data_IF_006337639594
#
_entry.id   IF_006337639594
#
_cell.length_a   1.000
_cell.length_b   1.000
_cell.length_c   1.000
_cell.angle_alpha   90.00
_cell.angle_beta   90.00
_cell.angle_gamma   90.00
#
_symmetry.space_group_name_H-M   'P 1'
#
loop_
_entity.id
_entity.type
_entity.pdbx_description
1 polymer ?
#
# COMPACT_ATOMS: atom_id res chain seq x y z
N UNK A 1 -8.22 12.80 -40.12
CA UNK A 1 -8.80 11.05 -39.84
C UNK A 1 -7.98 9.76 -40.13
N UNK A 2 -7.37 10.03 -41.23
CA UNK A 2 -6.43 8.66 -41.93
C UNK A 2 -5.31 9.47 -41.03
N UNK A 3 -4.50 10.65 -40.62
CA UNK A 3 -3.29 10.90 -39.73
C UNK A 3 -2.97 10.23 -38.43
N UNK A 4 -4.36 10.06 -37.63
CA UNK A 4 -4.37 9.91 -36.50
C UNK A 4 -4.56 8.17 -36.25
N UNK A 5 -4.51 7.88 -37.19
CA UNK A 5 -4.97 6.17 -37.70
C UNK A 5 -3.24 5.65 -37.06
N UNK A 6 -2.56 6.33 -37.87
CA UNK A 6 -0.90 5.51 -38.19
C UNK A 6 -0.18 5.76 -36.72
N UNK A 7 -0.41 6.88 -35.81
CA UNK A 7 0.07 6.70 -34.82
C UNK A 7 0.53 6.10 -33.59
N UNK A 8 -0.41 4.77 -33.79
CA UNK A 8 0.25 3.87 -32.56
C UNK A 8 1.24 2.75 -33.24
N UNK A 9 1.70 2.98 -34.41
CA UNK A 9 2.35 1.90 -34.15
C UNK A 9 3.93 2.67 -34.43
N UNK A 10 3.55 3.66 -35.72
CA UNK A 10 5.07 4.57 -35.77
C UNK A 10 5.53 5.12 -35.31
N UNK A 11 4.51 5.84 -34.26
CA UNK A 11 5.14 7.00 -32.83
C UNK A 11 6.01 6.56 -32.24
N UNK A 12 5.60 4.91 -31.93
CA UNK A 12 5.97 4.14 -30.89
C UNK A 12 7.61 4.14 -30.92
N UNK A 13 7.65 3.63 -32.64
CA UNK A 13 8.87 3.55 -33.45
C UNK A 13 9.67 4.47 -33.47
N UNK A 14 9.38 5.81 -33.35
CA UNK A 14 9.75 7.03 -33.70
C UNK A 14 10.24 7.64 -32.19
N UNK A 15 9.25 7.57 -31.21
CA UNK A 15 9.41 7.77 -29.69
C UNK A 15 10.49 6.80 -29.03
N UNK A 16 10.51 5.50 -28.96
CA UNK A 16 11.78 4.99 -28.43
C UNK A 16 12.96 5.54 -29.01
N UNK A 17 13.18 5.99 -30.28
CA UNK A 17 14.15 6.73 -30.93
C UNK A 17 14.88 7.83 -29.45
N UNK A 18 13.44 8.61 -28.58
CA UNK A 18 13.66 9.82 -28.18
C UNK A 18 13.14 10.00 -27.07
N UNK A 19 12.47 9.16 -26.40
CA UNK A 19 12.58 8.82 -24.90
C UNK A 19 13.77 8.87 -24.44
N UNK A 20 14.02 9.45 -23.23
CA UNK A 20 14.76 9.18 -21.91
C UNK A 20 15.47 7.80 -21.71
N UNK A 21 16.13 6.68 -22.30
CA UNK A 21 16.86 5.79 -21.97
C UNK A 21 16.83 6.05 -20.53
N UNK A 22 16.64 4.95 -19.52
CA UNK A 22 16.31 5.24 -18.39
C UNK A 22 17.91 4.68 -17.92
N UNK A 23 18.88 5.78 -18.05
CA UNK A 23 19.89 5.98 -18.07
C UNK A 23 21.08 4.94 -16.77
N UNK A 24 21.38 4.25 -17.23
CA UNK A 24 22.32 2.98 -16.48
C UNK A 24 22.42 2.88 -15.23
N UNK A 25 21.76 3.14 -14.18
CA UNK A 25 21.80 1.98 -13.39
C UNK A 25 21.16 0.71 -13.16
N UNK A 26 21.64 0.02 -13.07
CA UNK A 26 21.47 -1.69 -13.07
C UNK A 26 20.79 -1.80 -11.93
N UNK A 27 19.76 -1.22 -11.95
CA UNK A 27 18.52 -1.49 -11.19
C UNK A 27 17.91 -3.11 -11.10
N UNK A 28 18.64 -4.01 -10.55
CA UNK A 28 17.96 -5.22 -10.19
C UNK A 28 16.61 -4.47 -9.91
N UNK A 29 15.63 -5.02 -10.88
CA UNK A 29 14.24 -4.93 -10.69
C UNK A 29 13.72 -6.09 -10.04
N UNK A 30 14.39 -6.32 -8.71
CA UNK A 30 14.27 -7.74 -7.98
C UNK A 30 12.37 -7.91 -7.49
N UNK A 31 11.89 -8.39 -7.63
CA UNK A 31 10.87 -8.27 -7.36
C UNK A 31 10.48 -9.28 -5.75
N UNK A 32 10.27 -8.33 -4.75
CA UNK A 32 9.92 -8.52 -3.62
C UNK A 32 9.18 -9.85 -3.13
N UNK A 33 7.79 -10.38 -4.06
CA UNK A 33 6.91 -11.18 -3.84
C UNK A 33 7.44 -12.75 -4.25
N UNK A 34 8.43 -12.53 -5.32
CA UNK A 34 9.08 -13.86 -5.01
C UNK A 34 9.62 -14.60 -4.05
N UNK A 35 9.57 -13.95 -3.01
CA UNK A 35 10.33 -14.46 -1.08
C UNK A 35 9.25 -14.34 -0.48
N UNK A 36 8.07 -14.57 -1.07
CA UNK A 36 6.69 -14.56 -0.58
C UNK A 36 5.84 -16.04 -0.97
N UNK A 37 5.42 -16.96 0.48
CA UNK A 37 4.53 -17.59 0.61
C UNK A 37 3.39 -17.50 0.61
N UNK A 38 2.47 -17.18 -0.18
CA UNK A 38 1.24 -16.41 -0.41
C UNK A 38 -0.10 -17.59 -0.09
N UNK A 39 -0.75 -17.45 1.04
CA UNK A 39 -2.05 -18.05 1.19
C UNK A 39 -3.10 -17.81 0.22
N UNK A 40 -3.44 -18.90 -0.54
CA UNK A 40 -4.24 -18.73 -1.79
C UNK A 40 -6.00 -18.77 -1.50
N UNK A 41 -6.09 -18.06 -0.36
CA UNK A 41 -7.24 -18.42 0.62
C UNK A 41 -7.47 -16.68 0.60
N UNK A 42 -6.49 -16.05 1.15
CA UNK A 42 -6.90 -14.73 0.86
C UNK A 42 -6.43 -14.05 -0.08
N UNK A 43 -6.36 -14.72 -1.29
CA UNK A 43 -6.41 -13.93 -2.61
C UNK A 43 -7.49 -13.24 -3.18
N UNK A 44 -6.99 -11.96 -3.50
CA UNK A 44 -8.52 -10.68 -4.02
C UNK A 44 -7.64 -10.40 -5.26
N UNK A 45 -8.86 -10.29 -6.77
CA UNK A 45 -8.32 -9.70 -7.53
C UNK A 45 -9.22 -8.23 -8.22
N UNK A 46 -8.80 -7.62 -8.73
CA UNK A 46 -9.10 -6.29 -9.04
C UNK A 46 -8.35 -5.84 -10.34
N UNK A 47 -9.30 -4.90 -11.27
CA UNK A 47 -8.69 -4.87 -12.44
C UNK A 47 -8.56 -3.48 -12.72
N UNK A 48 -7.32 -2.94 -13.43
CA UNK A 48 -6.66 -1.31 -13.07
C UNK A 48 -6.28 -0.96 -14.57
N UNK A 49 -6.94 -0.15 -14.80
CA UNK A 49 -6.66 0.91 -16.44
C UNK A 49 -5.43 2.04 -16.29
N UNK A 50 -4.84 2.23 -16.63
CA UNK A 50 -3.76 2.88 -16.01
C UNK A 50 -2.88 3.84 -17.40
N UNK A 51 -3.56 3.43 -18.74
CA UNK A 51 -2.52 4.09 -19.83
C UNK A 51 -2.30 2.83 -20.86
N UNK A 52 -0.95 2.89 -21.21
CA UNK A 52 -0.69 1.63 -21.54
C UNK A 52 -0.11 0.49 -20.10
N UNK A 53 -0.87 -0.49 -20.43
CA UNK A 53 -0.63 -1.65 -19.37
C UNK A 53 0.72 -2.51 -19.25
N UNK A 54 1.74 -2.02 -20.33
CA UNK A 54 2.95 -2.74 -19.81
C UNK A 54 3.67 -1.74 -18.53
N UNK A 55 3.65 -0.83 -18.30
CA UNK A 55 4.48 0.48 -17.45
C UNK A 55 3.44 -0.10 -16.06
N UNK A 56 2.25 -0.06 -16.06
CA UNK A 56 1.29 -0.75 -15.30
C UNK A 56 1.73 -1.41 -14.74
N UNK A 57 1.80 -3.01 -15.44
CA UNK A 57 1.50 -3.77 -14.74
C UNK A 57 3.29 -4.24 -14.54
N UNK A 58 4.42 -3.89 -15.13
CA UNK A 58 5.66 -3.40 -14.52
C UNK A 58 5.77 -2.98 -12.77
N UNK A 59 5.25 -1.69 -12.76
CA UNK A 59 4.76 -1.29 -11.42
C UNK A 59 4.32 -2.16 -10.31
N UNK A 60 2.97 -2.40 -11.07
CA UNK A 60 2.39 -2.93 -9.58
C UNK A 60 2.75 -4.45 -9.51
N UNK A 61 3.11 -5.23 -10.39
CA UNK A 61 3.40 -6.56 -9.91
C UNK A 61 4.71 -6.61 -8.82
N UNK A 62 5.56 -5.64 -8.82
CA UNK A 62 6.29 -5.32 -7.65
C UNK A 62 5.80 -4.65 -6.27
N UNK A 63 4.77 -3.98 -6.54
CA UNK A 63 4.18 -4.08 -4.99
C UNK A 63 4.14 -5.22 -4.33
N UNK A 64 4.67 -4.85 -3.06
CA UNK A 64 4.20 -6.18 -1.79
C UNK A 64 2.98 -6.57 -1.53
N UNK A 65 2.56 -7.67 -1.54
CA UNK A 65 1.19 -8.85 -1.84
C UNK A 65 0.64 -8.62 -3.06
N UNK A 66 1.69 -7.89 -4.07
CA UNK A 66 0.65 -8.34 -5.70
C UNK A 66 0.69 -10.44 -5.66
N UNK A 67 0.66 -10.96 -6.07
CA UNK A 67 0.64 -12.07 -6.28
C UNK A 67 1.25 -12.63 -8.05
N UNK A 68 0.02 -11.73 -8.37
CA UNK A 68 -0.09 -12.24 -10.15
C UNK A 68 -0.34 -11.10 -10.68
N UNK A 69 0.07 -10.70 -12.23
CA UNK A 69 -0.50 -9.51 -13.26
C UNK A 69 -0.91 -10.59 -14.27
N UNK A 70 -1.53 -9.99 -14.74
CA UNK A 70 -2.36 -10.33 -16.35
C UNK A 70 -2.11 -8.97 -17.05
N UNK A 71 -1.71 -8.72 -18.34
CA UNK A 71 -2.40 -7.95 -19.19
C UNK A 71 -3.08 -8.25 -19.93
N UNK A 72 -4.23 -7.52 -20.50
CA UNK A 72 -5.40 -7.56 -21.40
C UNK A 72 -6.27 -6.46 -21.87
N UNK A 73 -7.55 -6.51 -22.35
CA UNK A 73 -8.57 -5.87 -22.61
C UNK A 73 -10.15 -5.92 -21.91
N UNK A 74 -10.37 -4.74 -21.29
CA UNK A 74 -11.49 -4.77 -20.36
C UNK A 74 -12.53 -3.42 -20.99
N UNK A 75 -13.90 -3.98 -20.45
CA UNK A 75 -15.39 -3.38 -20.32
C UNK A 75 -15.15 -2.45 -22.35
N UNK A 76 -14.54 -3.41 -22.85
CA UNK A 76 -15.22 -2.85 -24.09
C UNK A 76 -16.67 -3.30 -24.66
N UNK A 77 -16.56 -3.21 -26.66
CA UNK A 77 -18.03 -3.71 -27.37
C UNK A 77 -17.79 -4.41 -28.12
N UNK A 78 -16.39 -5.38 -28.53
CA UNK A 78 -15.92 -6.39 -28.98
C UNK A 78 -15.65 -7.53 -28.31
N UNK A 79 -15.83 -8.95 -29.03
CA UNK A 79 -15.41 -10.23 -28.34
C UNK A 79 -14.19 -10.72 -28.58
N UNK A 80 -13.30 -11.00 -27.88
CA UNK A 80 -12.05 -11.20 -28.21
C UNK A 80 -10.57 -10.58 -29.13
N UNK A 81 -10.55 -9.69 -28.70
CA UNK A 81 -10.24 -8.60 -29.53
C UNK A 81 -8.72 -9.15 -29.75
N UNK A 82 -8.37 -8.44 -30.95
CA UNK A 82 -6.78 -8.47 -30.99
C UNK A 82 -5.66 -7.15 -30.66
N UNK A 83 -5.01 -6.89 -30.53
CA UNK A 83 -3.95 -5.86 -30.14
C UNK A 83 -4.58 -4.53 -31.13
N UNK A 84 -4.53 -5.16 -32.83
CA UNK A 84 -4.39 -4.46 -33.64
C UNK A 84 -5.94 -3.33 -33.81
N UNK A 85 -6.96 -4.39 -33.17
CA UNK A 85 -8.25 -4.38 -33.25
C UNK A 85 -8.46 -2.98 -32.17
N UNK A 86 -7.99 -2.65 -30.91
CA UNK A 86 -8.03 -2.02 -29.79
C UNK A 86 -7.39 -0.87 -30.63
N UNK A 87 -5.87 -0.91 -31.35
CA UNK A 87 -5.76 0.08 -31.26
C UNK A 87 -6.33 0.72 -32.43
N UNK A 88 -6.35 0.20 -33.20
CA UNK A 88 -7.32 0.75 -34.76
C UNK A 88 -8.73 1.22 -35.01
N UNK A 89 -9.54 0.07 -34.20
CA UNK A 89 -10.76 0.42 -33.98
C UNK A 89 -11.39 1.18 -32.64
N UNK A 90 -12.80 1.48 -33.17
CA UNK A 90 -13.39 1.93 -31.69
C UNK A 90 -13.71 0.97 -31.01
N UNK A 91 -13.26 -0.19 -30.44
CA UNK A 91 -13.74 -1.10 -29.60
C UNK A 91 -14.24 -1.00 -28.15
N UNK A 92 -13.76 0.17 -27.89
CA UNK A 92 -14.46 0.47 -26.13
C UNK A 92 -13.39 -0.20 -25.20
N UNK A 93 -12.50 -0.71 -26.01
CA UNK A 93 -11.28 -1.58 -24.80
C UNK A 93 -10.64 -0.62 -23.88
N UNK A 94 -10.96 -1.08 -22.49
CA UNK A 94 -9.37 -0.30 -21.86
C UNK A 94 -8.02 -1.20 -22.01
N UNK A 95 -6.88 -0.87 -22.37
CA UNK A 95 -5.72 -1.90 -21.92
C UNK A 95 -5.45 -1.53 -20.29
N UNK A 96 -5.88 -2.73 -19.48
CA UNK A 96 -6.16 -3.15 -18.33
C UNK A 96 -5.02 -4.01 -17.54
N UNK A 97 -4.67 -4.22 -16.59
CA UNK A 97 -3.79 -4.79 -15.76
C UNK A 97 -4.84 -5.91 -14.76
N UNK A 98 -4.96 -7.07 -14.72
CA UNK A 98 -5.64 -8.05 -14.07
C UNK A 98 -4.72 -8.01 -12.90
N UNK A 99 -5.04 -7.72 -11.42
CA UNK A 99 -4.02 -7.67 -10.32
C UNK A 99 -4.46 -8.66 -9.20
N UNK A 100 -3.85 -9.67 -9.10
CA UNK A 100 -4.13 -10.88 -8.29
C UNK A 100 -3.33 -10.31 -6.62
N UNK A 101 -3.88 -10.19 -6.02
CA UNK A 101 -2.90 -9.58 -4.13
C UNK A 101 -3.60 -10.20 -3.18
N UNK A 102 -2.80 -10.27 -2.00
CA UNK A 102 -2.87 -10.88 -1.02
C UNK A 102 -3.62 -10.16 -0.07
N UNK A 103 -4.63 -9.99 0.45
CA UNK A 103 -5.26 -9.34 1.70
C UNK A 103 -4.29 -9.40 3.12
N UNK A 104 -3.44 -10.43 3.09
CA UNK A 104 -2.57 -10.69 4.04
C UNK A 104 -1.06 -9.29 4.17
N UNK A 105 -0.90 -9.19 2.94
CA UNK A 105 0.20 -7.82 2.76
C UNK A 105 -0.63 -6.47 2.22
N UNK A 106 -1.36 -6.75 1.64
CA UNK A 106 -1.56 -5.18 0.90
C UNK A 106 -3.80 -5.05 1.05
N UNK A 107 -4.17 -4.11 1.34
CA UNK A 107 -5.47 -4.07 1.20
C UNK A 107 -5.77 -3.72 -0.30
N UNK A 108 -6.85 -3.53 -0.85
CA UNK A 108 -7.15 -2.74 -2.11
C UNK A 108 -7.02 -1.45 -1.75
N UNK A 109 -6.98 -0.40 -0.80
CA UNK A 109 -7.35 0.88 -0.28
C UNK A 109 -5.56 0.85 -0.86
N UNK A 110 -4.80 0.54 0.07
CA UNK A 110 -2.91 0.50 -0.26
C UNK A 110 -3.09 0.33 -1.68
N UNK A 111 -3.25 -0.63 -2.29
CA UNK A 111 -3.16 -1.02 -3.88
C UNK A 111 -3.33 0.13 -4.93
N UNK A 112 -4.50 0.96 -4.47
CA UNK A 112 -5.26 1.99 -5.24
C UNK A 112 -4.10 3.61 -4.88
N UNK A 113 -3.73 3.44 -3.52
CA UNK A 113 -2.37 4.39 -3.95
C UNK A 113 -1.72 4.28 -4.12
N UNK A 114 -1.05 3.29 -4.76
CA UNK A 114 0.26 2.92 -5.76
C UNK A 114 -0.27 3.17 -6.63
N UNK A 115 -1.22 2.42 -7.44
CA UNK A 115 -1.79 2.62 -8.84
C UNK A 115 -1.80 4.39 -8.72
N UNK A 116 -2.17 5.17 -7.79
CA UNK A 116 -2.42 6.49 -8.06
C UNK A 116 -1.23 7.31 -8.25
N UNK A 117 -0.14 6.72 -7.86
CA UNK A 117 1.13 7.45 -8.20
C UNK A 117 1.89 7.55 -9.43
N UNK A 118 1.41 6.74 -10.22
CA UNK A 118 1.21 6.23 -11.32
C UNK A 118 0.59 6.78 -12.68
N UNK A 119 -0.38 7.05 -12.01
CA UNK A 119 -1.46 7.93 -13.12
C UNK A 119 -1.88 8.94 -13.06
N UNK A 120 -2.29 10.03 -14.36
CA UNK A 120 -2.88 11.08 -14.00
C UNK A 120 -4.29 11.00 -14.02
N UNK A 121 -5.00 10.96 -12.62
CA UNK A 121 -6.26 10.74 -12.76
C UNK A 121 -7.28 12.02 -13.30
N UNK A 122 -6.71 13.11 -13.34
CA UNK A 122 -7.38 14.19 -14.21
C UNK A 122 -7.92 13.85 -15.58
N UNK A 123 -6.90 12.99 -16.01
CA UNK A 123 -6.60 13.11 -17.52
C UNK A 123 -7.90 12.08 -18.10
N UNK A 124 -8.40 12.33 -19.20
CA UNK A 124 -9.34 11.63 -20.00
C UNK A 124 -9.01 11.22 -21.17
N UNK A 125 -9.04 9.79 -21.63
CA UNK A 125 -8.83 9.18 -22.75
C UNK A 125 -7.47 9.12 -23.05
N UNK A 126 -6.46 9.20 -21.83
CA UNK A 126 -5.08 9.23 -22.13
C UNK A 126 -4.13 9.33 -21.11
N UNK A 127 -3.03 8.92 -21.41
CA UNK A 127 -2.00 8.81 -19.82
C UNK A 127 -0.38 9.22 -20.78
N UNK A 128 0.32 10.54 -20.09
CA UNK A 128 1.09 11.07 -20.71
C UNK A 128 1.13 10.96 -22.43
N UNK A 129 1.86 10.78 -23.05
CA UNK A 129 1.92 10.74 -24.31
C UNK A 129 0.87 9.55 -25.13
N UNK A 130 0.33 8.72 -24.35
CA UNK A 130 -0.59 7.88 -24.82
C UNK A 130 -2.08 8.49 -25.20
N UNK A 131 -2.59 8.67 -26.69
CA UNK A 131 -3.50 9.31 -26.30
C UNK A 131 -5.20 8.26 -27.04
N UNK A 132 -5.96 8.08 -26.56
CA UNK A 132 -7.00 7.25 -27.19
C UNK A 132 -7.91 6.35 -26.08
N UNK A 133 -9.14 6.13 -26.27
CA UNK A 133 -9.99 5.52 -25.45
C UNK A 133 -9.43 4.37 -24.79
N UNK A 134 -8.27 3.62 -25.84
CA UNK A 134 -7.64 2.50 -24.63
C UNK A 134 -7.03 2.84 -23.47
N UNK A 135 -6.33 4.07 -23.58
CA UNK A 135 -5.72 4.01 -22.54
C UNK A 135 -6.03 4.93 -21.30
N UNK A 136 -7.68 5.24 -21.54
CA UNK A 136 -8.54 5.25 -20.34
C UNK A 136 -8.36 5.16 -18.53
N UNK A 137 -8.36 5.98 -17.76
CA UNK A 137 -8.13 5.20 -16.47
C UNK A 137 -9.68 4.48 -16.16
N UNK A 138 -9.43 3.30 -15.02
CA UNK A 138 -10.65 2.76 -14.35
C UNK A 138 -10.03 1.97 -13.58
N UNK A 139 -10.86 1.43 -12.56
CA UNK A 139 -10.89 0.60 -11.24
C UNK A 139 -11.80 -0.50 -11.96
N UNK A 140 -11.80 -1.46 -12.57
CA UNK A 140 -13.05 -2.51 -12.12
C UNK A 140 -13.29 -3.53 -11.29
N UNK A 141 -14.39 -3.14 -11.12
CA UNK A 141 -14.36 -4.68 -9.68
C UNK A 141 -15.06 -5.76 -10.38
N UNK A 142 -15.55 -6.76 -9.39
CA UNK A 142 -16.28 -7.81 -9.62
C UNK A 142 -17.13 -8.57 -8.38
N UNK A 143 -16.85 -7.95 -6.99
CA UNK A 143 -17.44 -7.73 -5.84
C UNK A 143 -17.69 -6.21 -5.64
N UNK A 144 -18.84 -6.61 -4.81
CA UNK A 144 -19.94 -5.38 -4.71
C UNK A 144 -18.83 -4.41 -3.61
N UNK A 145 -17.84 -5.04 -2.72
CA UNK A 145 -17.59 -4.46 -1.52
C UNK A 145 -16.20 -3.77 -2.08
N UNK A 146 -15.62 -3.98 -2.98
CA UNK A 146 -14.41 -3.84 -3.60
C UNK A 146 -14.80 -1.84 -4.44
N UNK A 147 -16.07 -2.17 -5.24
CA UNK A 147 -16.67 -1.10 -5.50
C UNK A 147 -16.83 0.35 -4.54
N UNK A 148 -17.57 -0.50 -3.51
CA UNK A 148 -17.68 0.72 -2.26
C UNK A 148 -16.33 1.37 -1.65
N UNK A 149 -15.12 0.64 -1.34
CA UNK A 149 -13.59 0.59 -1.24
C UNK A 149 -13.38 1.76 -2.33
N UNK A 150 -13.35 1.43 -3.73
CA UNK A 150 -12.96 2.47 -4.98
C UNK A 150 -13.56 3.52 -4.91
N UNK A 151 -14.90 3.72 -4.67
CA UNK A 151 -15.76 5.21 -4.71
C UNK A 151 -15.61 6.10 -3.48
N UNK A 152 -15.30 5.30 -2.32
CA UNK A 152 -14.68 5.71 -1.33
C UNK A 152 -13.20 6.77 -1.17
N UNK A 153 -12.51 5.67 -2.27
CA UNK A 153 -11.14 6.49 -2.34
C UNK A 153 -10.86 7.03 -3.51
N UNK A 154 -11.54 7.19 -3.99
CA UNK A 154 -12.11 8.79 -5.36
C UNK A 154 -12.38 9.74 -4.74
N UNK A 155 -13.56 9.31 -3.88
CA UNK A 155 -14.05 10.52 -2.94
C UNK A 155 -13.09 10.74 -2.38
N UNK A 156 -11.97 10.48 -1.52
CA UNK A 156 -11.13 11.34 -0.47
C UNK A 156 -9.58 11.95 -1.46
N UNK A 157 -9.73 11.14 -2.65
CA UNK A 157 -8.43 11.91 -3.53
C UNK A 157 -9.17 12.84 -4.04
N UNK A 158 -10.44 13.03 -4.44
CA UNK A 158 -11.02 14.19 -5.20
C UNK A 158 -10.73 15.42 -4.53
N UNK A 159 -10.61 15.36 -2.88
CA UNK A 159 -10.34 17.35 -2.28
C UNK A 159 -9.21 17.52 -2.42
N UNK A 160 -8.09 16.53 -3.68
CA UNK A 160 -6.82 17.12 -3.55
C UNK A 160 -6.56 17.32 -5.11
N UNK A 161 -8.00 17.37 -5.77
CA UNK A 161 -7.45 18.04 -7.44
C UNK A 161 -9.06 19.12 -7.46
N UNK A 162 -8.68 20.08 -8.43
CA UNK A 162 -9.23 20.99 -8.65
C UNK A 162 -10.35 20.59 -9.46
N UNK A 163 -10.14 19.70 -10.34
CA UNK A 163 -10.77 18.96 -11.72
C UNK A 163 -11.22 18.25 -11.08
N UNK A 164 -12.59 17.43 -11.82
CA UNK A 164 -12.85 16.19 -11.27
C UNK A 164 -11.86 15.02 -11.95
N UNK A 165 -11.62 13.83 -10.97
CA UNK A 165 -10.82 12.67 -11.24
C UNK A 165 -11.91 11.95 -12.11
N UNK A 166 -11.32 11.95 -13.24
CA UNK A 166 -11.82 10.86 -14.48
C UNK A 166 -11.41 9.53 -14.20
N UNK A 167 -10.98 8.80 -13.36
CA UNK A 167 -10.61 7.51 -13.37
C UNK A 167 -11.93 6.59 -13.00
N UNK A 168 -12.43 5.87 -13.80
CA UNK A 168 -13.84 5.27 -14.06
C UNK A 168 -14.45 3.89 -12.92
N UNK A 169 -15.02 3.81 -11.81
CA UNK A 169 -15.12 2.81 -11.31
C UNK A 169 -16.20 2.28 -11.52
N UNK A 170 -15.97 1.01 -12.04
CA UNK A 170 -17.05 0.46 -12.89
C UNK A 170 -17.09 -1.16 -12.74
N UNK A 171 -18.58 -1.77 -12.81
CA UNK A 171 -18.13 -3.68 -13.02
C UNK A 171 -17.16 -4.08 -14.16
N UNK A 172 -16.66 -5.03 -13.97
CA UNK A 172 -16.44 -5.92 -15.07
C UNK A 172 -17.06 -6.57 -15.59
N UNK A 173 -17.35 -6.01 -16.89
CA UNK A 173 -18.00 -6.58 -17.87
C UNK A 173 -17.51 -7.84 -18.12
N UNK A 174 -15.73 -7.56 -19.35
CA UNK A 174 -15.22 -8.70 -19.60
C UNK A 174 -13.93 -8.09 -19.02
N UNK A 175 -13.13 -9.34 -19.79
CA UNK A 175 -11.75 -8.97 -19.48
C UNK A 175 -10.87 -10.37 -20.88
N UNK A 176 -10.48 -9.79 -21.91
CA UNK A 176 -9.75 -10.71 -22.84
C UNK A 176 -8.21 -10.29 -22.59
N UNK A 177 -7.77 -11.50 -22.26
CA UNK A 177 -6.50 -11.62 -21.73
C UNK A 177 -5.54 -11.14 -23.61
N UNK A 178 -4.48 -10.58 -23.34
CA UNK A 178 -3.82 -9.95 -24.42
C UNK A 178 -2.40 -10.97 -24.71
N UNK A 179 -2.16 -10.65 -26.11
CA UNK A 179 -1.29 -11.97 -26.71
C UNK A 179 0.28 -11.83 -25.73
N UNK A 180 0.62 -12.66 -25.49
CA UNK A 180 1.42 -13.51 -24.73
C UNK A 180 2.51 -12.95 -24.98
N UNK A 181 3.18 -12.01 -25.96
CA UNK A 181 3.89 -10.63 -25.79
C UNK A 181 4.19 -9.71 -25.78
N UNK A 182 2.92 -9.06 -25.24
CA UNK A 182 2.38 -8.55 -24.20
C UNK A 182 2.69 -8.51 -22.80
N UNK A 183 2.66 -10.21 -22.36
CA UNK A 183 2.64 -10.37 -21.29
C UNK A 183 3.93 -10.24 -20.40
N UNK A 184 4.19 -9.27 -19.13
CA UNK A 184 5.29 -9.06 -18.43
C UNK A 184 6.48 -8.29 -19.83
N UNK A 185 6.11 -7.26 -20.82
CA UNK A 185 6.76 -7.00 -21.48
C UNK A 185 8.06 -6.50 -21.21
N UNK A 186 7.77 -5.45 -20.25
CA UNK A 186 9.35 -4.73 -19.86
C UNK A 186 10.17 -5.71 -19.22
N UNK A 187 10.06 -7.06 -18.00
CA UNK A 187 10.78 -7.97 -18.17
C UNK A 187 11.33 -8.75 -19.15
N UNK A 188 10.73 -8.90 -20.44
CA UNK A 188 11.42 -9.00 -21.65
C UNK A 188 12.37 -8.14 -22.47
N UNK A 189 12.09 -6.95 -22.64
CA UNK A 189 12.13 -6.35 -22.85
C UNK A 189 12.36 -4.24 -22.14
N UNK A 190 13.75 -4.94 -21.39
CA UNK A 190 13.78 -3.38 -20.52
C UNK A 190 14.49 -2.35 -20.85
N UNK A 191 14.65 -2.28 -22.28
CA UNK A 191 14.35 -0.23 -23.16
C UNK A 191 13.28 -0.83 -23.33
N UNK A 192 12.11 -1.12 -23.22
CA UNK A 192 10.93 -1.21 -24.10
C UNK A 192 10.64 0.27 -23.29
N UNK A 193 9.52 0.99 -24.10
CA UNK A 193 9.10 1.77 -23.83
C UNK A 193 7.80 1.53 -22.75
N UNK A 194 7.99 2.65 -22.03
CA UNK A 194 7.32 3.37 -20.71
C UNK A 194 6.70 4.21 -20.53
N UNK A 195 5.58 4.61 -20.00
CA UNK A 195 5.32 5.94 -19.73
C UNK A 195 5.34 6.37 -17.95
N UNK A 196 5.54 4.97 -17.71
CA UNK A 196 5.58 5.07 -15.78
C UNK A 196 6.87 5.07 -15.55
N UNK A 197 6.65 5.87 -14.41
CA UNK A 197 7.90 6.61 -13.66
C UNK A 197 8.35 5.27 -12.92
N UNK A 198 8.96 4.62 -13.01
CA UNK A 198 9.55 3.14 -12.01
C UNK A 198 10.24 3.97 -10.82
N UNK A 199 10.68 4.90 -10.83
CA UNK A 199 11.57 5.73 -9.61
C UNK A 199 10.49 5.57 -8.49
N UNK A 200 9.04 5.96 -8.68
CA UNK A 200 8.28 5.50 -7.86
C UNK A 200 8.13 4.33 -7.00
N UNK A 201 8.56 3.31 -7.48
CA UNK A 201 8.57 2.39 -6.66
C UNK A 201 8.97 2.32 -5.23
N UNK A 202 8.72 1.68 -4.06
CA UNK A 202 8.97 1.17 -3.14
C UNK A 202 10.25 1.00 -3.28
N UNK A 203 11.27 1.33 -2.24
CA UNK A 203 12.60 0.78 -2.02
C UNK A 203 12.43 -0.74 -1.86
N UNK A 204 13.64 -1.83 -1.78
CA UNK A 204 13.48 -2.61 -1.73
C UNK A 204 13.55 -2.92 -0.15
N UNK A 205 14.78 -1.88 0.86
CA UNK A 205 14.36 -1.99 1.96
C UNK A 205 13.08 -1.69 2.99
N UNK A 206 12.37 -1.03 2.55
CA UNK A 206 10.98 -0.65 2.75
C UNK A 206 10.11 -1.61 2.77
N UNK A 207 9.97 -2.35 1.26
CA UNK A 207 9.28 -3.47 1.47
C UNK A 207 9.91 -4.56 2.35
N UNK A 208 11.05 -4.82 2.70
CA UNK A 208 11.28 -5.53 3.36
C UNK A 208 10.88 -5.51 4.79
N UNK A 209 11.37 -4.74 5.47
CA UNK A 209 10.90 -3.63 6.35
C UNK A 209 8.53 -4.17 6.45
N UNK A 210 8.03 -3.79 6.24
CA UNK A 210 6.78 -4.19 5.97
C UNK A 210 6.80 -5.55 5.72
N UNK A 211 7.21 -6.14 4.72
CA UNK A 211 7.18 -7.43 4.92
C UNK A 211 7.30 -8.09 6.07
N UNK A 212 8.53 -7.72 7.00
CA UNK A 212 8.96 -8.61 8.41
C UNK A 212 7.57 -7.87 9.34
N UNK A 213 7.31 -6.64 9.48
CA UNK A 213 6.04 -6.38 10.49
C UNK A 213 4.68 -7.32 10.34
N UNK A 214 4.42 -7.79 9.09
CA UNK A 214 3.13 -8.35 8.52
C UNK A 214 3.75 -9.92 9.14
N UNK A 215 4.74 -10.35 8.93
CA UNK A 215 5.06 -11.86 9.40
C UNK A 215 5.19 -11.34 11.20
N UNK A 216 5.37 -10.53 11.42
CA UNK A 216 5.74 -10.39 12.56
C UNK A 216 3.96 -10.70 13.82
N UNK A 217 3.32 -9.91 12.78
CA UNK A 217 1.69 -9.51 13.31
C UNK A 217 1.26 -11.11 13.01
N UNK A 218 1.33 -11.97 12.42
CA UNK A 218 1.06 -13.09 11.98
C UNK A 218 1.20 -13.87 13.46
N UNK A 219 2.66 -13.83 13.91
CA UNK A 219 3.33 -14.59 15.37
C UNK A 219 2.74 -14.01 16.24
N UNK A 220 1.76 -12.82 16.64
CA UNK A 220 1.26 -12.68 17.86
C UNK A 220 0.49 -13.40 18.01
N UNK A 221 0.26 -13.67 19.72
CA UNK A 221 -0.72 -14.49 20.51
C UNK A 221 -1.58 -13.84 20.32
N UNK A 222 -3.31 -14.14 20.72
CA UNK A 222 -4.60 -13.46 20.76
C UNK A 222 -4.68 -12.55 21.34
N UNK A 223 -3.76 -12.03 22.38
CA UNK A 223 -3.84 -10.89 23.56
C UNK A 223 -2.56 -9.76 22.62
N UNK A 224 -2.19 -9.92 22.62
CA UNK A 224 -0.85 -9.28 21.63
C UNK A 224 -1.87 -8.65 20.27
N UNK A 225 -2.45 -9.50 19.62
CA UNK A 225 -2.77 -8.44 18.18
C UNK A 225 -4.06 -8.44 18.66
N UNK A 226 -4.85 -8.27 19.44
CA UNK A 226 -5.97 -7.49 19.93
C UNK A 226 -5.79 -6.25 20.81
N UNK A 227 -4.69 -6.39 21.36
CA UNK A 227 -4.14 -5.22 21.97
C UNK A 227 -3.55 -3.94 20.87
N UNK A 228 -2.47 -4.66 20.22
CA UNK A 228 -1.79 -3.82 19.21
C UNK A 228 -2.57 -3.47 17.49
N UNK A 229 -3.55 -4.76 17.58
CA UNK A 229 -3.75 -3.98 16.01
C UNK A 229 -5.46 -3.61 16.18
N UNK A 230 -6.48 -4.20 17.36
CA UNK A 230 -7.40 -3.31 17.53
C UNK A 230 -7.81 -2.81 18.46
N UNK A 231 -6.74 -2.40 18.99
CA UNK A 231 -6.49 -1.03 20.51
C UNK A 231 -7.50 -1.71 21.26
N UNK A 232 -7.73 -2.97 21.20
CA UNK A 232 -8.13 -3.72 23.15
C UNK A 232 -7.15 -3.21 24.20
N UNK A 233 -7.69 -3.24 25.48
CA UNK A 233 -6.67 -3.04 26.46
C UNK A 233 -7.17 -4.10 27.36
N UNK A 234 -5.69 -4.57 27.79
CA UNK A 234 -5.56 -6.31 28.47
C UNK A 234 -5.74 -5.74 29.94
N UNK A 235 -5.77 -6.92 30.74
CA UNK A 235 -6.70 -6.70 31.64
C UNK A 235 -5.71 -6.00 33.15
N UNK A 236 -6.15 -5.17 33.64
CA UNK A 236 -4.74 -4.26 34.72
C UNK A 236 -3.93 -5.35 35.59
N UNK A 237 -3.00 -5.43 35.73
CA UNK A 237 -1.96 -6.23 36.37
C UNK A 237 -1.93 -7.53 36.03
N UNK A 238 -2.08 -7.44 34.91
CA UNK A 238 -2.19 -9.14 34.66
C UNK A 238 -0.53 -9.12 33.37
N UNK A 239 -0.44 -7.89 32.77
CA UNK A 239 1.13 -7.89 32.04
C UNK A 239 1.96 -8.02 32.47
N UNK A 240 2.96 -8.70 31.82
CA UNK A 240 4.14 -9.38 32.28
C UNK A 240 5.41 -8.31 32.50
N UNK A 241 5.19 -6.80 32.22
CA UNK A 241 5.79 -5.88 32.28
C UNK A 241 5.61 -4.83 33.38
N UNK A 242 4.37 -5.07 34.13
CA UNK A 242 3.77 -4.49 35.36
C UNK A 242 4.78 -4.17 36.46
N UNK A 243 5.22 -5.27 37.08
CA UNK A 243 6.28 -5.30 37.97
C UNK A 243 7.70 -5.78 37.23
N UNK A 244 7.96 -5.89 36.39
CA UNK A 244 9.63 -6.03 36.11
C UNK A 244 10.42 -4.61 35.96
N UNK A 245 11.44 -4.57 36.80
CA UNK A 245 11.97 -3.42 37.16
C UNK A 245 13.73 -3.69 36.54
N UNK A 246 13.91 -4.59 35.58
CA UNK A 246 15.00 -4.99 35.33
C UNK A 246 15.82 -3.80 34.06
N UNK A 247 16.98 -3.81 34.03
CA UNK A 247 17.38 -2.73 33.24
C UNK A 247 17.08 -3.37 31.67
N UNK A 248 16.85 -2.19 31.08
CA UNK A 248 16.56 -2.89 29.33
C UNK A 248 15.52 -1.53 28.79
N UNK A 249 15.41 -2.20 27.75
CA UNK A 249 14.28 -1.19 26.42
C UNK A 249 13.20 -2.02 25.93
N UNK A 250 11.71 -1.61 26.58
CA UNK A 250 10.87 -1.75 26.31
C UNK A 250 10.35 -1.30 24.58
N UNK A 251 10.29 -2.71 24.07
CA UNK A 251 10.85 -2.01 22.23
C UNK A 251 8.73 -2.79 21.35
N UNK A 252 8.27 -2.11 20.46
CA UNK A 252 7.44 -2.71 19.83
C UNK A 252 7.21 -3.90 19.36
N UNK A 253 6.43 -4.91 20.03
CA UNK A 253 6.16 -5.96 19.78
C UNK A 253 6.47 -6.23 18.27
N UNK A 254 5.53 -5.97 17.28
CA UNK A 254 5.83 -5.93 15.67
C UNK A 254 6.44 -5.86 15.05
N UNK A 255 7.86 -4.44 15.65
CA UNK A 255 8.51 -3.78 14.39
C UNK A 255 9.70 -4.11 15.24
N UNK A 256 9.66 -4.02 16.55
CA UNK A 256 11.05 -3.88 17.39
C UNK A 256 11.66 -2.70 17.41
N UNK A 257 10.98 -1.92 17.29
CA UNK A 257 11.59 -0.37 17.68
C UNK A 257 11.58 -0.10 19.13
N UNK A 258 12.60 0.35 19.61
CA UNK A 258 12.85 0.88 20.79
C UNK A 258 12.11 2.04 21.36
N UNK A 259 11.16 1.96 22.13
CA UNK A 259 9.81 2.85 22.75
C UNK A 259 10.33 3.80 23.53
N UNK A 260 10.53 2.99 25.02
CA UNK A 260 10.91 3.46 26.18
C UNK A 260 11.92 2.74 26.98
N UNK A 261 12.80 3.22 27.83
CA UNK A 261 13.84 2.83 29.20
C UNK A 261 13.23 2.75 29.93
N UNK A 262 13.81 1.47 30.95
CA UNK A 262 13.54 0.94 32.22
C UNK A 262 13.77 2.19 32.91
N UNK A 263 14.81 3.38 32.54
CA UNK A 263 15.06 4.28 33.85
C UNK A 263 13.78 5.18 33.46
N UNK A 264 13.00 5.56 32.45
CA UNK A 264 11.75 6.16 32.56
C UNK A 264 10.45 5.46 33.39
N UNK A 265 10.82 4.04 33.40
CA UNK A 265 9.46 3.69 34.38
C UNK A 265 9.48 4.19 35.60
N UNK A 266 8.09 4.04 35.68
CA UNK A 266 7.62 4.59 38.00
C UNK A 266 6.30 4.00 37.66
N UNK A 267 6.19 3.19 39.05
CA UNK A 267 5.31 2.88 39.29
C UNK A 267 3.86 4.05 39.86
N UNK A 268 2.58 3.78 38.94
CA UNK A 268 1.77 4.68 38.68
C UNK A 268 0.49 3.78 39.80
N UNK A 269 0.70 3.11 39.50
CA UNK A 269 -0.40 2.14 40.32
C UNK A 269 -1.71 1.89 39.74
N UNK A 270 -1.86 2.20 38.40
CA UNK A 270 -3.01 2.08 37.12
C UNK A 270 -3.09 0.63 37.10
N UNK A 271 -1.97 -0.21 37.49
CA UNK A 271 -2.24 -1.81 36.63
C UNK A 271 -1.51 -1.79 35.42
N UNK A 272 -0.88 -0.94 35.13
CA UNK A 272 -0.10 -0.84 33.55
C UNK A 272 1.38 -0.63 33.74
N UNK A 273 2.30 -0.59 32.63
CA UNK A 273 3.50 -0.39 32.73
C UNK A 273 3.48 1.39 32.62
N UNK A 274 4.43 2.20 33.44
CA UNK A 274 4.15 3.85 33.13
C UNK A 274 5.09 4.40 32.96
N UNK A 275 5.41 4.99 31.86
CA UNK A 275 6.57 6.20 31.70
C UNK A 275 6.43 7.10 31.26
N UNK A 276 7.24 8.29 31.75
CA UNK A 276 7.46 9.94 31.99
C UNK A 276 7.77 10.62 30.66
N UNK A 277 8.57 9.66 29.61
CA UNK A 277 8.80 10.12 28.25
C UNK A 277 9.28 8.48 27.62
N UNK A 278 8.90 8.68 26.03
CA UNK A 278 9.25 7.94 25.33
C UNK A 278 10.91 8.31 25.12
N UNK A 279 11.90 7.55 24.30
CA UNK A 279 13.33 7.22 24.26
C UNK A 279 13.45 8.59 23.05
N UNK A 280 12.30 8.40 21.92
CA UNK A 280 12.19 9.51 21.19
C UNK A 280 11.07 10.07 20.94
N UNK A 281 10.50 11.24 20.64
CA UNK A 281 9.14 11.64 20.32
C UNK A 281 8.51 10.57 18.33
N UNK A 282 9.61 10.91 17.91
CA UNK A 282 9.65 10.26 16.38
C UNK A 282 9.35 8.85 16.51
N UNK A 283 9.74 7.76 17.42
CA UNK A 283 9.11 6.98 17.54
C UNK A 283 7.47 6.73 18.13
N UNK A 284 7.06 7.32 18.35
CA UNK A 284 5.47 6.98 18.35
C UNK A 284 4.82 8.27 17.78
N UNK A 285 3.37 7.65 17.64
CA UNK A 285 2.33 8.93 16.72
C UNK A 285 1.11 9.21 18.20
N UNK A 286 0.85 10.61 18.00
CA UNK A 286 0.23 10.57 19.50
C UNK A 286 -1.65 11.08 18.31
N UNK A 287 -2.71 10.22 18.54
CA UNK A 287 -3.61 10.81 18.08
C UNK A 287 -4.84 10.97 18.77
N UNK A 288 -5.58 11.61 18.70
CA UNK A 288 -6.82 11.82 19.69
C UNK A 288 -7.67 11.20 19.61
N UNK A 289 -8.16 10.27 20.64
CA UNK A 289 -9.22 9.40 20.69
C UNK A 289 -10.36 9.55 21.56
N UNK A 290 -11.51 9.95 20.74
CA UNK A 290 -12.79 9.92 21.59
C UNK A 290 -13.93 8.75 21.80
N UNK A 291 -12.86 7.82 21.43
CA UNK A 291 -13.93 6.25 22.17
C UNK A 291 -14.56 6.39 24.00
N UNK A 292 -15.42 5.45 24.12
CA UNK A 292 -15.87 4.96 25.01
C UNK A 292 -16.78 6.79 25.78
N UNK A 293 -16.91 7.82 25.24
CA UNK A 293 -17.04 9.25 25.62
C UNK A 293 -16.33 10.12 26.47
N UNK A 294 -14.71 9.57 26.25
CA UNK A 294 -13.90 9.74 26.85
C UNK A 294 -12.78 10.69 25.24
N UNK A 295 -12.20 11.52 25.65
CA UNK A 295 -11.49 12.20 25.08
C UNK A 295 -9.68 12.18 25.56
N UNK A 296 -9.17 11.62 24.87
CA UNK A 296 -7.72 11.08 25.61
C UNK A 296 -6.90 10.94 24.46
N UNK A 297 -5.19 10.89 24.60
CA UNK A 297 -4.99 10.91 23.32
C UNK A 297 -4.04 9.76 23.41
N UNK A 298 -4.43 8.39 22.09
CA UNK A 298 -3.89 7.37 22.18
C UNK A 298 -1.98 7.75 21.70
N UNK A 299 -1.47 6.50 21.94
CA UNK A 299 0.28 6.32 21.43
C UNK A 299 0.43 5.17 20.47
N UNK A 300 0.58 5.62 19.39
CA UNK A 300 0.86 4.05 18.41
C UNK A 300 2.48 3.97 18.52
N UNK A 301 3.08 3.19 17.70
CA UNK A 301 4.41 2.66 17.29
C UNK A 301 4.46 3.55 16.16
N UNK A 302 5.66 4.07 15.62
CA UNK A 302 5.73 5.07 14.27
C UNK A 302 5.72 3.88 13.17
N UNK A 303 6.50 2.94 13.67
CA UNK A 303 6.63 2.17 12.09
C UNK A 303 5.67 1.17 11.77
N UNK A 304 5.29 0.27 13.03
CA UNK A 304 4.36 -0.84 12.92
C UNK A 304 2.70 -0.18 12.79
N UNK A 305 2.57 1.16 13.53
CA UNK A 305 1.09 1.38 14.14
C UNK A 305 0.53 0.58 14.59
N UNK A 306 1.27 0.19 15.73
CA UNK A 306 1.07 -0.77 17.28
C UNK A 306 0.12 -0.16 17.72
N UNK A 307 -1.12 -0.08 18.40
CA UNK A 307 -1.51 0.78 19.79
C UNK A 307 -1.09 0.44 21.27
N UNK A 308 0.00 1.23 21.19
CA UNK A 308 0.79 1.30 22.44
C UNK A 308 -0.22 1.55 24.08
N UNK A 309 -1.42 2.06 23.92
CA UNK A 309 -1.84 2.58 25.05
C UNK A 309 -2.19 4.35 25.14
N UNK A 310 -2.22 4.24 25.74
CA UNK A 310 -2.67 6.26 26.38
C UNK A 310 -1.87 7.44 27.14
N UNK A 311 -1.59 8.26 26.62
CA UNK A 311 -1.03 9.35 27.58
C UNK A 311 -1.85 10.27 28.17
N UNK A 312 -1.60 10.38 29.50
CA UNK A 312 -1.87 11.58 30.37
C UNK A 312 -1.35 12.52 30.87
N UNK A 313 -1.66 13.45 31.33
CA UNK A 313 -1.16 15.04 32.05
C UNK A 313 -1.12 14.64 33.48
N UNK A 314 -1.35 13.68 34.30
CA UNK A 314 -1.49 13.04 35.68
C UNK A 314 0.30 12.44 36.14
N UNK A 315 1.23 12.76 35.53
CA UNK A 315 2.78 12.17 35.27
C UNK A 315 2.97 12.61 36.91
N UNK A 316 4.40 12.46 37.75
CA UNK A 316 5.38 13.44 38.65
C UNK A 316 5.85 14.36 37.85
N UNK A 317 5.39 15.16 38.73
CA UNK A 317 6.12 16.70 38.22
C UNK A 317 7.43 16.72 38.12
N UNK A 318 7.94 16.08 39.00
CA UNK A 318 9.71 16.12 38.69
C UNK A 318 9.77 15.41 37.41
N UNK A 319 9.40 14.39 37.08
CA UNK A 319 9.85 13.46 35.83
C UNK A 319 8.82 14.56 34.43
N UNK A 320 8.09 15.78 34.83
CA UNK A 320 8.05 16.62 33.51
C UNK A 320 6.12 16.75 33.65
N UNK A 321 6.11 15.61 34.44
CA UNK A 321 4.13 15.78 34.39
C UNK A 321 3.46 14.68 33.46
N UNK A 322 4.09 14.02 32.74
CA UNK A 322 3.43 13.20 31.49
C UNK A 322 3.03 11.26 32.51
N UNK A 323 2.18 10.64 32.09
CA UNK A 323 1.88 9.36 32.34
C UNK A 323 1.74 8.96 30.76
N UNK A 324 2.60 8.09 30.12
CA UNK A 324 2.85 6.91 28.90
C UNK A 324 2.40 5.55 29.84
N UNK A 325 1.37 5.52 29.81
CA UNK A 325 0.20 3.95 30.38
C UNK A 325 0.37 3.52 29.01
N UNK A 326 1.29 2.29 29.30
CA UNK A 326 1.24 1.61 28.15
C UNK A 326 0.85 -0.13 28.13
N UNK A 327 0.01 -0.61 27.18
CA UNK A 327 -0.66 -1.81 26.93
C UNK A 327 0.49 -2.83 26.61
N UNK A 328 0.12 -3.99 26.40
CA UNK A 328 1.16 -4.91 26.02
C UNK A 328 2.68 -4.71 24.67
N UNK A 329 3.82 -3.99 25.85
CA UNK A 329 4.73 -3.88 24.85
C UNK A 329 5.53 -5.39 25.40
N UNK A 330 6.60 -4.97 24.32
CA UNK A 330 7.03 -6.83 24.33
C UNK A 330 8.55 -6.65 25.16
N UNK A 331 9.30 -7.62 25.35
CA UNK A 331 10.55 -7.80 25.72
C UNK A 331 11.53 -6.78 25.80
N UNK A 332 12.01 -6.26 26.98
CA UNK A 332 13.13 -6.07 27.54
C UNK A 332 14.28 -6.67 26.26
N UNK A 333 14.54 -6.32 25.45
CA UNK A 333 15.92 -6.32 24.87
C UNK A 333 17.16 -6.18 26.18
N UNK A 334 17.71 -7.30 26.03
CA UNK A 334 19.51 -6.65 26.92
C UNK A 334 20.25 -6.34 25.74
N UNK A 335 20.81 -5.17 26.87
CA UNK A 335 21.90 -4.36 25.93
C UNK A 335 23.09 -5.32 25.73
#
# INVERSE_FOLDING_TARGET
IRRQRQMCIRDRYYFMKKSPVIGGFGMSLENINNKIQFNKENLKTIYLAGGCFWGVETYISRILGVYKTEVGYANGNTKNPTYEEVCNFDTKHAECVKVTYSLDFISLKELLEEFFKIIDPIAINRQGPDIGTQYRTGIYYTDIADKQIAEMFIKEKQLNYSKKIAVEVMPLTYFYPAETYHQKYLEKNPNGYCHVDLSKLPEIEESLEKLKIKENIRKLDPTEYEVTQNSATEIPFSGKYNDFNEKGLYVDVVSGEPLFTSHDKFNSGCGWPSFSKPISEDNIKKITDTSHNMIRTEVKSKKADSHLGHVFDDGPSELGGMRYCLLYTSDAADE
#
